data_IF_059831317129
#
_entry.id   IF_059831317129
#
_cell.length_a   1.000
_cell.length_b   1.000
_cell.length_c   1.000
_cell.angle_alpha   90.00
_cell.angle_beta   90.00
_cell.angle_gamma   90.00
#
_symmetry.space_group_name_H-M   'P 1'
#
loop_
_entity.id
_entity.type
_entity.pdbx_description
1 polymer ?
#
# COMPACT_ATOMS: atom_id res chain seq x y z
N UNK A 1 13.01 -8.22 10.41
CA UNK A 1 11.18 -7.98 10.22
C UNK A 1 10.86 -7.47 9.49
N UNK A 2 9.24 -7.56 9.14
CA UNK A 2 8.27 -7.50 8.27
C UNK A 2 6.94 -6.63 8.88
N UNK A 3 6.68 -5.06 8.57
CA UNK A 3 5.75 -4.71 8.34
C UNK A 3 5.10 -4.74 7.49
N UNK A 4 3.47 -5.40 7.58
CA UNK A 4 2.75 -5.46 6.04
C UNK A 4 2.13 -4.05 5.81
N UNK A 5 1.87 -3.61 4.67
CA UNK A 5 0.72 -2.45 4.79
C UNK A 5 0.20 -3.00 3.54
N UNK A 6 -1.41 -3.49 3.88
CA UNK A 6 -2.41 -3.37 3.17
C UNK A 6 -2.88 -2.34 2.53
N UNK A 7 -2.49 -1.69 1.39
CA UNK A 7 -2.85 -0.64 0.83
C UNK A 7 -4.09 -0.19 0.31
N UNK A 8 -4.85 0.62 -0.77
CA UNK A 8 -5.77 1.07 -1.16
C UNK A 8 -7.39 0.55 -0.67
N UNK A 9 -6.88 0.70 0.25
CA UNK A 9 -8.75 0.26 1.50
C UNK A 9 -9.35 1.39 0.95
N UNK A 10 -9.72 2.10 0.36
CA UNK A 10 -9.97 3.09 -0.59
C UNK A 10 -11.06 2.71 -1.30
N UNK A 11 -10.65 1.71 -1.95
CA UNK A 11 -11.63 0.65 -3.27
C UNK A 11 -12.08 -0.57 -2.68
N UNK A 12 -12.10 -0.72 -1.36
CA UNK A 12 -12.53 -1.72 -0.65
C UNK A 12 -14.43 -1.17 -0.32
N UNK A 13 -15.29 -1.99 -0.34
CA UNK A 13 -16.93 -1.70 0.78
C UNK A 13 -16.29 -1.48 1.67
N UNK A 14 -17.31 -0.21 2.43
CA UNK A 14 -17.13 0.32 3.55
C UNK A 14 -17.60 -0.89 4.86
N UNK A 15 -18.62 -1.61 4.31
CA UNK A 15 -19.47 -2.95 5.04
C UNK A 15 -17.70 -3.91 4.99
N UNK A 16 -16.85 -3.98 4.12
CA UNK A 16 -15.46 -4.62 5.17
C UNK A 16 -14.89 -4.20 6.19
N UNK A 17 -15.04 -4.96 7.35
CA UNK A 17 -14.51 -4.69 8.52
C UNK A 17 -12.75 -4.58 8.21
N UNK A 18 -11.88 -3.67 8.48
CA UNK A 18 -10.34 -3.49 8.69
C UNK A 18 -9.85 -4.69 9.55
N UNK A 19 -10.40 -5.21 10.67
CA UNK A 19 -10.15 -6.53 11.34
C UNK A 19 -9.86 -7.97 10.56
N UNK A 20 -11.24 -7.73 9.71
CA UNK A 20 -11.10 -8.76 8.89
C UNK A 20 -10.40 -8.82 7.99
N UNK A 21 -9.93 -7.74 7.19
CA UNK A 21 -8.85 -7.66 6.07
C UNK A 21 -7.97 -7.48 7.02
N UNK A 22 -7.07 -7.69 8.09
CA UNK A 22 -5.42 -8.15 9.01
C UNK A 22 -5.81 -9.07 8.64
N UNK A 23 -6.78 -9.77 9.40
CA UNK A 23 -6.95 -11.13 9.40
C UNK A 23 -6.51 -12.14 8.48
N UNK A 24 -7.44 -11.59 7.44
CA UNK A 24 -7.28 -12.46 5.96
C UNK A 24 -5.68 -11.98 5.49
N UNK A 25 -5.28 -11.26 5.53
CA UNK A 25 -3.79 -11.21 5.07
C UNK A 25 -3.31 -11.58 5.82
N UNK A 26 -2.82 -11.83 7.30
CA UNK A 26 -1.88 -12.79 8.39
C UNK A 26 -1.77 -13.79 7.77
N UNK A 27 -3.59 -14.50 7.47
CA UNK A 27 -3.61 -15.91 7.00
C UNK A 27 -2.63 -16.15 5.52
N UNK A 28 -3.19 -15.62 4.15
CA UNK A 28 -2.50 -15.23 2.99
C UNK A 28 -0.50 -15.32 3.60
N UNK A 29 -0.64 -14.43 4.20
CA UNK A 29 1.26 -14.81 4.70
C UNK A 29 1.68 -15.52 4.84
N UNK A 30 0.76 -16.06 6.22
CA UNK A 30 1.44 -17.55 6.83
C UNK A 30 1.08 -19.06 6.03
N UNK A 31 0.55 -18.67 5.07
CA UNK A 31 0.48 -19.85 3.85
C UNK A 31 1.92 -19.52 3.24
N UNK A 32 2.11 -18.67 2.74
CA UNK A 32 3.52 -17.92 2.45
C UNK A 32 4.84 -18.61 3.03
N UNK A 33 4.94 -18.71 4.71
CA UNK A 33 5.95 -19.05 5.45
C UNK A 33 6.09 -17.26 6.29
N UNK A 34 5.56 -16.68 5.87
CA UNK A 34 5.80 -14.76 6.49
C UNK A 34 5.35 -14.62 7.63
N UNK A 35 5.93 -14.21 8.58
CA UNK A 35 5.31 -13.96 9.82
C UNK A 35 5.62 -12.34 10.12
N UNK A 36 4.57 -11.94 10.01
CA UNK A 36 5.03 -10.06 10.20
C UNK A 36 4.93 -9.57 11.48
N UNK A 37 5.85 -8.61 11.36
CA UNK A 37 5.59 -8.11 13.08
C UNK A 37 4.15 -7.36 13.64
N UNK A 38 3.70 -6.99 12.12
CA UNK A 38 2.51 -5.97 11.74
C UNK A 38 2.15 -6.01 10.47
N UNK A 39 0.55 -5.98 10.61
CA UNK A 39 -0.39 -5.93 9.70
C UNK A 39 -1.02 -4.71 9.65
N UNK A 40 -1.41 -3.65 8.68
CA UNK A 40 -1.91 -2.41 8.81
C UNK A 40 -2.39 -2.29 7.39
N UNK A 41 -3.99 -1.89 7.62
CA UNK A 41 -4.75 -1.31 6.66
C UNK A 41 -4.34 -0.16 6.75
N UNK A 42 -4.39 0.75 5.11
CA UNK A 42 -3.95 1.66 4.46
C UNK A 42 -4.62 2.17 3.44
N UNK A 43 -4.78 3.33 3.04
CA UNK A 43 -4.85 4.22 2.11
C UNK A 43 -3.89 4.96 2.04
N UNK A 44 -3.12 4.85 1.21
CA UNK A 44 -1.99 6.47 0.65
C UNK A 44 -2.74 7.56 0.04
N UNK A 45 -3.62 6.93 -0.78
CA UNK A 45 -5.06 8.23 -1.09
C UNK A 45 -5.66 8.83 -0.46
N UNK A 46 -5.75 8.41 0.54
CA UNK A 46 -6.75 8.94 1.70
C UNK A 46 -5.89 9.32 2.82
N UNK A 47 -4.73 9.25 3.26
CA UNK A 47 -3.76 9.59 4.29
C UNK A 47 -4.70 8.79 5.56
N UNK A 48 -5.20 7.67 5.12
CA UNK A 48 -5.26 5.94 6.21
C UNK A 48 -4.63 5.59 7.05
N UNK A 49 -4.47 6.30 8.22
CA UNK A 49 -4.07 5.12 9.31
C UNK A 49 -2.21 5.75 8.87
N UNK A 50 -2.05 6.54 8.57
CA UNK A 50 -0.60 7.14 8.99
C UNK A 50 -0.10 7.48 9.91
N UNK A 51 -0.32 7.80 10.82
CA UNK A 51 -0.28 7.97 12.27
C UNK A 51 0.22 6.78 12.68
N UNK A 52 -0.30 5.93 12.63
CA UNK A 52 -0.02 4.14 13.12
C UNK A 52 0.96 3.50 12.58
N UNK A 53 0.84 3.73 11.00
CA UNK A 53 2.29 3.27 10.52
C UNK A 53 3.92 4.03 10.53
N UNK A 54 3.26 5.12 11.19
CA UNK A 54 4.61 6.24 11.68
C UNK A 54 4.94 5.68 12.62
N UNK A 55 4.03 5.37 13.98
CA UNK A 55 4.23 4.78 15.35
C UNK A 55 5.03 3.64 15.22
N UNK A 56 4.34 2.85 14.20
CA UNK A 56 5.28 1.21 14.09
C UNK A 56 6.07 1.21 13.56
N UNK A 57 6.59 1.93 12.42
CA UNK A 57 7.63 1.76 11.54
C UNK A 57 8.90 2.60 12.96
N UNK A 58 8.69 3.54 13.70
CA UNK A 58 9.61 4.20 14.84
C UNK A 58 9.56 3.44 15.79
N UNK A 59 8.85 2.01 15.92
CA UNK A 59 8.59 1.37 17.25
C UNK A 59 9.49 -0.07 16.59
N UNK A 60 9.54 -0.13 15.13
CA UNK A 60 9.94 -1.59 15.03
C UNK A 60 11.54 -2.13 14.58
N UNK A 61 11.56 -0.47 13.73
CA UNK A 61 13.10 -0.10 13.03
C UNK A 61 14.16 -0.33 14.35
N UNK A 62 13.99 0.02 15.01
CA UNK A 62 15.12 -0.06 16.39
C UNK A 62 16.40 0.47 15.83
N UNK A 63 16.62 1.83 15.27
CA UNK A 63 17.18 2.67 15.30
C UNK A 63 17.82 2.16 13.76
N UNK A 64 17.10 1.25 13.05
CA UNK A 64 17.52 1.01 11.71
C UNK A 64 17.00 1.15 10.42
N UNK A 65 17.61 1.15 9.41
CA UNK A 65 17.25 1.70 8.11
C UNK A 65 15.92 0.71 8.06
N UNK A 66 14.66 1.37 6.96
CA UNK A 66 13.74 0.89 6.50
C UNK A 66 13.48 0.58 5.32
N UNK A 67 13.61 -0.28 4.42
CA UNK A 67 13.37 -0.36 2.71
C UNK A 67 11.66 -1.11 2.76
N UNK A 68 11.39 0.31 1.83
CA UNK A 68 10.12 -0.32 1.28
C UNK A 68 9.81 -0.83 0.14
N UNK A 69 9.45 -2.03 0.18
CA UNK A 69 9.30 -2.51 -0.80
C UNK A 69 8.01 -3.01 -1.25
N UNK A 70 7.37 -3.59 -2.54
CA UNK A 70 6.24 -3.63 -3.03
C UNK A 70 6.33 -3.82 -4.79
N UNK A 71 5.62 -4.68 -5.33
CA UNK A 71 5.44 -4.60 -6.76
C UNK A 71 4.32 -3.62 -7.70
N UNK A 72 4.69 -3.54 -8.74
CA UNK A 72 3.97 -2.47 -9.50
C UNK A 72 2.94 -2.02 -8.79
N UNK A 73 2.62 -1.18 -9.18
CA UNK A 73 0.82 -0.31 -8.93
C UNK A 73 0.36 -0.64 -7.62
N UNK A 74 0.87 -0.97 -6.82
CA UNK A 74 0.30 -1.38 -5.28
C UNK A 74 0.12 -0.30 -4.58
N UNK A 75 0.80 0.95 -5.27
CA UNK A 75 0.33 2.52 -4.99
C UNK A 75 1.61 2.71 -3.51
N UNK A 76 2.73 2.11 -3.44
CA UNK A 76 3.60 2.30 -2.89
C UNK A 76 4.36 4.18 -3.47
N UNK A 77 4.54 4.61 -4.68
CA UNK A 77 4.65 6.19 -4.42
C UNK A 77 3.59 6.81 -3.83
N UNK A 78 2.43 6.74 -4.08
CA UNK A 78 1.44 7.34 -3.31
C UNK A 78 1.38 7.31 -1.81
N UNK A 79 1.89 5.70 -1.45
CA UNK A 79 2.02 6.11 -0.30
C UNK A 79 3.64 6.88 0.80
N UNK A 80 4.28 6.47 -0.17
CA UNK A 80 5.79 7.08 0.37
C UNK A 80 5.38 8.65 0.73
N UNK A 81 4.33 9.08 -0.72
CA UNK A 81 4.29 10.61 -1.21
C UNK A 81 3.43 10.78 0.39
N UNK A 82 2.36 10.40 0.73
CA UNK A 82 1.02 10.67 2.07
C UNK A 82 2.12 10.50 3.35
N UNK A 83 3.17 9.17 3.28
CA UNK A 83 4.09 9.77 4.58
C UNK A 83 5.08 10.64 4.83
N UNK A 84 5.48 11.15 3.53
CA UNK A 84 6.30 12.54 3.47
C UNK A 84 5.58 13.57 3.95
N UNK A 85 4.52 13.94 3.53
CA UNK A 85 3.24 15.00 4.00
C UNK A 85 2.83 14.95 5.47
N UNK A 86 2.51 13.74 5.50
CA UNK A 86 2.49 13.32 7.18
C UNK A 86 4.10 13.94 8.39
N UNK A 87 5.01 13.28 7.77
CA UNK A 87 6.03 13.73 8.28
C UNK A 87 6.33 14.80 8.39
N UNK A 88 6.58 15.70 7.59
CA UNK A 88 6.67 17.27 6.81
C UNK A 88 5.49 18.03 7.54
N UNK A 89 4.58 17.72 8.09
CA UNK A 89 3.78 18.28 9.29
C UNK A 89 4.06 18.07 10.95
N UNK A 90 4.59 16.94 11.37
CA UNK A 90 5.01 16.74 12.36
C UNK A 90 5.96 17.68 12.77
N UNK A 91 7.09 17.08 11.69
CA UNK A 91 8.44 18.04 11.73
C UNK A 91 8.43 19.93 11.71
N UNK A 92 7.41 20.33 10.83
CA UNK A 92 7.18 21.68 10.92
C UNK A 92 6.77 22.64 12.56
N UNK A 93 6.23 21.21 13.40
CA UNK A 93 6.03 21.64 14.93
C UNK A 93 7.36 21.36 15.61
N UNK A 94 8.34 20.61 15.09
CA UNK A 94 9.69 20.67 15.61
C UNK A 94 11.19 21.34 15.17
N UNK A 95 10.81 22.20 13.80
CA UNK A 95 11.73 23.04 13.14
C UNK A 95 12.99 22.06 12.75
N UNK A 96 12.69 21.72 11.11
CA UNK A 96 13.86 20.92 10.50
C UNK A 96 13.50 20.80 9.21
N UNK A 97 13.97 21.67 8.57
CA UNK A 97 14.45 21.68 7.20
C UNK A 97 14.09 20.97 6.15
N UNK A 98 13.21 20.56 5.28
CA UNK A 98 13.20 19.30 4.48
C UNK A 98 13.38 20.08 3.61
N UNK A 99 14.66 19.71 2.67
CA UNK A 99 15.28 19.83 1.36
C UNK A 99 14.12 19.70 0.24
N UNK A 100 13.69 20.02 -0.87
CA UNK A 100 13.06 20.22 -1.67
C UNK A 100 13.75 19.11 -2.80
N UNK A 101 12.74 17.72 -2.54
CA UNK A 101 13.15 16.42 -3.02
C UNK A 101 13.08 16.92 -4.67
N UNK A 102 14.31 16.39 -5.59
CA UNK A 102 14.46 16.43 -7.30
C UNK A 102 13.54 15.26 -7.52
N UNK A 103 12.73 15.43 -8.10
CA UNK A 103 11.98 14.75 -8.81
C UNK A 103 12.59 13.82 -10.25
N UNK A 104 12.49 12.53 -10.55
CA UNK A 104 12.79 11.65 -11.17
C UNK A 104 14.47 11.41 -11.88
N UNK A 105 14.87 10.43 -10.94
CA UNK A 105 15.64 8.88 -11.73
C UNK A 105 16.03 7.94 -10.70
N UNK A 106 16.04 6.86 -11.68
CA UNK A 106 16.85 5.82 -11.29
C UNK A 106 17.58 5.62 -9.45
N UNK A 107 17.49 6.58 -9.14
CA UNK A 107 17.98 6.24 -7.67
C UNK A 107 17.29 6.14 -6.44
N UNK A 108 16.90 5.20 -5.58
CA UNK A 108 16.84 5.39 -4.55
C UNK A 108 16.54 6.64 -3.36
N UNK A 109 15.11 6.99 -3.57
CA UNK A 109 14.40 7.99 -2.69
C UNK A 109 15.09 7.21 -1.11
N UNK A 110 15.71 8.30 -0.38
CA UNK A 110 16.28 8.24 1.02
C UNK A 110 15.75 9.08 1.41
N UNK A 111 14.83 8.90 2.61
CA UNK A 111 13.80 9.47 3.46
C UNK A 111 14.67 9.61 4.92
N UNK A 112 15.11 10.65 5.42
CA UNK A 112 15.67 10.46 6.68
C UNK A 112 14.93 10.73 8.03
N UNK A 113 14.91 9.32 8.68
CA UNK A 113 13.86 8.92 9.95
C UNK A 113 14.64 9.90 10.99
N UNK A 114 15.86 9.70 11.33
CA UNK A 114 16.10 10.45 12.23
C UNK A 114 17.47 10.82 12.01
N UNK A 115 18.94 11.01 12.70
CA UNK A 115 20.03 11.71 12.35
C UNK A 115 20.90 10.60 11.81
N UNK A 116 20.64 9.44 12.17
CA UNK A 116 21.84 7.91 11.77
C UNK A 116 20.96 6.73 10.66
N UNK A 117 19.46 7.23 10.42
CA UNK A 117 19.09 6.20 9.65
C UNK A 117 17.76 6.58 8.64
N UNK A 118 17.58 6.39 7.84
CA UNK A 118 16.50 6.03 6.33
C UNK A 118 15.54 5.23 6.39
N UNK A 119 14.47 5.89 5.48
CA UNK A 119 13.50 5.20 4.95
C UNK A 119 13.61 4.88 3.02
N UNK A 120 14.18 3.79 2.44
CA UNK A 120 14.48 4.07 1.24
C UNK A 120 13.00 3.26 0.60
N UNK A 121 13.00 3.74 -0.37
CA UNK A 121 12.04 3.62 -1.72
C UNK A 121 12.98 2.67 -2.35
N UNK A 122 12.20 1.37 -2.58
CA UNK A 122 13.15 0.25 -3.70
C UNK A 122 12.29 0.29 -4.84
N UNK A 123 13.42 0.21 -6.22
CA UNK A 123 12.47 0.25 -7.60
C UNK A 123 11.62 -0.94 -7.20
N UNK A 124 10.03 -0.83 -7.68
CA UNK A 124 8.91 -1.72 -7.77
C UNK A 124 9.36 -3.13 -8.25
N UNK A 125 9.13 -3.68 -7.61
CA UNK A 125 9.05 -5.33 -8.38
C UNK A 125 8.31 -5.61 -9.20
N UNK A 126 8.83 -6.05 -10.38
CA UNK A 126 8.17 -6.29 -11.63
C UNK A 126 7.85 -7.53 -11.55
N UNK A 127 6.61 -8.19 -11.47
CA UNK A 127 6.22 -9.69 -11.55
C UNK A 127 5.98 -10.31 -12.59
N UNK A 128 6.55 -10.90 -13.40
CA UNK A 128 6.05 -11.19 -15.10
C UNK A 128 5.00 -11.88 -15.05
N UNK A 129 4.31 -12.23 -13.77
CA UNK A 129 3.38 -12.93 -13.54
C UNK A 129 1.48 -11.97 -13.39
N UNK A 130 2.16 -10.72 -13.35
CA UNK A 130 1.04 -9.77 -12.78
C UNK A 130 -0.02 -10.22 -14.32
N UNK A 131 -1.18 -10.03 -13.97
CA UNK A 131 -2.13 -9.95 -15.28
C UNK A 131 -1.83 -8.40 -15.89
N UNK A 132 -1.27 -7.41 -15.42
CA UNK A 132 -1.63 -6.24 -16.27
C UNK A 132 -0.08 -6.07 -16.74
N UNK A 133 0.53 -7.32 -17.16
CA UNK A 133 1.62 -7.15 -17.91
C UNK A 133 0.35 -7.99 -19.29
N UNK A 134 -0.60 -8.70 -18.99
CA UNK A 134 -1.07 -9.51 -20.57
C UNK A 134 -2.33 -8.48 -20.72
N UNK A 135 -2.30 -7.75 -20.04
CA UNK A 135 -3.41 -6.25 -20.77
C UNK A 135 -3.08 -5.35 -21.45
N UNK A 136 -3.96 -4.95 -22.45
CA UNK A 136 -3.47 -4.07 -23.56
C UNK A 136 -3.83 -2.45 -21.77
N UNK A 137 -2.55 -1.43 -22.09
CA UNK A 137 -2.99 -0.30 -20.82
C UNK A 137 -4.21 0.22 -21.29
N UNK A 138 -4.84 0.34 -22.17
CA UNK A 138 -6.27 0.83 -22.71
C UNK A 138 -7.42 0.34 -21.48
N UNK A 139 -7.21 -1.13 -21.76
CA UNK A 139 -8.45 -1.73 -20.90
C UNK A 139 -7.86 -1.97 -19.61
N UNK A 140 -6.43 -2.18 -19.13
CA UNK A 140 -6.26 -1.90 -17.65
C UNK A 140 -6.98 -0.83 -17.26
N UNK A 141 -6.61 0.18 -17.89
CA UNK A 141 -7.75 1.68 -16.93
C UNK A 141 -9.09 1.48 -16.96
N UNK A 142 -9.40 0.16 -17.53
CA UNK A 142 -11.38 0.20 -17.41
C UNK A 142 -11.18 -1.07 -16.13
N UNK A 143 -10.42 -1.64 -16.21
CA UNK A 143 -10.65 -3.08 -15.40
C UNK A 143 -10.08 -2.65 -14.01
N UNK A 144 -8.79 -1.36 -13.78
CA UNK A 144 -8.69 -0.90 -12.50
C UNK A 144 -9.55 0.19 -12.00
N UNK A 145 -9.90 -0.94 -10.33
CA UNK A 145 -10.94 0.46 -9.54
C UNK A 145 -9.97 1.41 -9.28
N UNK A 146 -10.81 2.96 -9.70
CA UNK A 146 -10.62 4.11 -9.64
C UNK A 146 -10.90 4.71 -8.13
N UNK A 147 -12.38 3.89 -7.72
CA UNK A 147 -13.39 4.59 -6.60
C UNK A 147 -13.72 3.05 -6.02
N UNK A 148 -14.61 3.57 -4.77
CA UNK A 148 -14.76 2.56 -3.81
C UNK A 148 -16.24 1.55 -4.37
N UNK A 149 -15.43 0.06 -4.52
CA UNK A 149 -16.16 -1.10 -5.28
C UNK A 149 -17.41 -1.15 -4.48
N UNK A 150 -18.42 -1.16 -5.26
CA UNK A 150 -20.13 -1.20 -4.57
C UNK A 150 -20.59 -2.46 -4.88
N UNK A 151 -20.74 -3.50 -4.20
CA UNK A 151 -21.10 -4.76 -3.98
C UNK A 151 -22.29 -4.91 -4.53
N UNK A 152 -22.72 -6.07 -5.89
CA UNK A 152 -23.86 -5.67 -6.31
C UNK A 152 -24.51 -7.54 -5.51
N UNK A 153 -25.13 -7.10 -5.38
CA UNK A 153 -25.99 -8.90 -5.27
C UNK A 153 -26.39 -8.99 -6.47
N UNK A 154 -26.61 -10.38 -6.32
CA UNK A 154 -27.66 -11.31 -7.67
C UNK A 154 -28.17 -12.37 -6.66
N UNK A 155 -29.64 -12.20 -6.84
CA UNK A 155 -30.05 -13.56 -6.48
C UNK A 155 -31.03 -14.32 -7.71
N UNK A 156 -29.60 -15.21 -7.82
CA UNK A 156 -30.09 -16.84 -8.81
C UNK A 156 -31.63 -17.72 -8.35
N UNK A 157 -32.01 -18.23 -9.55
CA UNK A 157 -33.62 -18.93 -9.50
C UNK A 157 -32.76 -20.54 -9.73
N UNK A 158 -33.25 -21.01 -9.70
CA UNK A 158 -32.82 -22.23 -10.02
C UNK A 158 -32.65 -22.59 -11.81
N UNK A 159 -31.34 -23.11 -12.35
CA UNK A 159 -31.12 -23.05 -13.47
C UNK A 159 -30.90 -22.21 -14.15
N UNK A 160 -30.26 -20.67 -13.54
CA UNK A 160 -30.10 -19.49 -13.85
C UNK A 160 -29.01 -19.47 -13.33
N UNK A 161 -27.36 -18.88 -14.76
CA UNK A 161 -26.23 -18.82 -14.76
C UNK A 161 -25.90 -17.47 -14.63
N UNK A 162 -25.15 -16.76 -13.75
CA UNK A 162 -24.11 -15.59 -14.26
C UNK A 162 -22.99 -15.59 -15.53
N UNK A 163 -23.02 -14.97 -15.93
CA UNK A 163 -21.68 -15.37 -16.77
C UNK A 163 -21.00 -13.53 -16.78
N UNK A 164 -19.70 -13.79 -16.17
CA UNK A 164 -19.12 -12.36 -16.08
C UNK A 164 -18.15 -12.15 -17.47
N UNK A 165 -18.09 -11.44 -18.11
CA UNK A 165 -17.30 -11.86 -19.19
C UNK A 165 -16.02 -9.82 -18.99
N UNK A 166 -15.05 -10.35 -19.89
CA UNK A 166 -13.98 -9.37 -19.58
C UNK A 166 -13.16 -9.36 -18.80
N UNK A 167 -13.15 -11.10 -17.99
CA UNK A 167 -11.73 -10.93 -17.03
C UNK A 167 -10.80 -11.66 -18.27
#
# INVERSE_FOLDING_TARGET
DVLVLANKRDLLPKSVKERKLEHWVRRQLKQEGIKPVDVIVTSGKKNMNMDSIYDAIMSYRKQRDVYVVGVTNVGKSTFINALLKHYAQVEEQNLITVSEFPGTTLDFIEIPLDNHSYLYDTPGIINDHQMTHFIDPQDLKKIIPQSELRPIGFQLQEKQTIYFDGL
#
